data_IF_324667824876
#
_entry.id   IF_324667824876
#
_cell.length_a   1.000
_cell.length_b   1.000
_cell.length_c   1.000
_cell.angle_alpha   90.00
_cell.angle_beta   90.00
_cell.angle_gamma   90.00
#
_symmetry.space_group_name_H-M   'P 1'
#
loop_
_entity.id
_entity.type
_entity.pdbx_description
1 polymer ?
#
# COMPACT_ATOMS: atom_id res chain seq x y z
N UNK A 1 -7.12 13.51 2.41
CA UNK A 1 -6.21 13.65 2.07
C UNK A 1 -6.03 12.26 0.94
N UNK A 2 -5.57 12.24 -0.28
CA UNK A 2 -5.20 11.12 -1.12
C UNK A 2 -3.76 10.26 -0.76
N UNK A 3 -3.93 8.69 -0.62
CA UNK A 3 -2.48 7.96 -0.56
C UNK A 3 -1.68 8.78 -1.34
N UNK A 4 -1.50 9.09 -2.60
CA UNK A 4 -0.73 9.29 -4.04
C UNK A 4 0.06 10.90 -3.13
N UNK A 5 -1.19 11.63 -2.53
CA UNK A 5 -0.90 13.39 -1.78
C UNK A 5 0.11 12.87 -0.63
N UNK A 6 -0.23 11.85 0.16
CA UNK A 6 0.62 11.19 1.31
C UNK A 6 1.89 10.96 1.04
N UNK A 7 2.05 10.50 0.06
CA UNK A 7 3.37 9.45 -0.61
C UNK A 7 4.38 10.61 -1.40
N UNK A 8 3.94 11.30 -1.99
CA UNK A 8 4.85 12.55 -2.52
C UNK A 8 5.24 13.45 -1.23
N UNK A 9 4.42 14.07 0.02
CA UNK A 9 4.33 14.72 0.42
C UNK A 9 5.45 14.39 2.12
N UNK A 10 5.10 13.14 2.43
CA UNK A 10 6.24 12.29 2.95
C UNK A 10 7.24 11.65 2.86
N UNK A 11 7.16 10.92 1.96
CA UNK A 11 8.17 10.30 1.08
C UNK A 11 8.90 10.91 0.15
N UNK A 12 8.59 11.92 -0.82
CA UNK A 12 8.81 12.24 -1.81
C UNK A 12 9.03 11.58 -2.90
N UNK A 13 7.80 10.55 -3.02
CA UNK A 13 7.88 9.42 -3.76
C UNK A 13 6.41 9.60 -4.76
N UNK A 14 6.83 9.92 -6.06
CA UNK A 14 5.71 10.01 -7.10
C UNK A 14 5.49 8.42 -7.54
N UNK A 15 3.71 8.33 -7.03
CA UNK A 15 3.53 6.95 -7.40
C UNK A 15 3.56 6.57 -8.76
N UNK A 16 3.63 5.68 -9.51
CA UNK A 16 3.73 5.37 -11.02
C UNK A 16 2.34 4.84 -11.47
N UNK A 17 1.49 4.00 -10.40
CA UNK A 17 0.11 3.89 -10.53
C UNK A 17 -0.68 4.42 -10.13
N UNK A 18 -0.96 5.45 -9.99
CA UNK A 18 -2.23 5.96 -9.10
C UNK A 18 -3.44 5.43 -9.18
N UNK A 19 -3.50 5.17 -10.18
CA UNK A 19 -5.04 4.73 -10.66
C UNK A 19 -5.36 3.00 -9.80
N UNK A 20 -4.30 2.57 -9.68
CA UNK A 20 -4.90 1.17 -8.92
C UNK A 20 -4.90 1.22 -7.70
N UNK A 21 -5.68 0.16 -7.04
CA UNK A 21 -6.82 0.20 -5.78
C UNK A 21 -5.43 -0.06 -4.72
N UNK A 22 -5.35 0.44 -3.98
CA UNK A 22 -4.51 0.65 -2.19
C UNK A 22 -4.66 -0.95 -1.65
N UNK A 23 -3.92 -1.48 -1.32
CA UNK A 23 -4.20 -2.51 -0.13
C UNK A 23 -4.62 -2.83 1.05
N UNK A 24 -5.74 -2.53 1.46
CA UNK A 24 -6.13 -2.14 2.93
C UNK A 24 -5.39 -3.41 4.20
N UNK A 25 -4.71 -2.87 5.30
CA UNK A 25 -4.26 -3.81 5.58
C UNK A 25 -4.62 -3.42 7.68
N UNK A 26 -5.63 -3.98 8.02
CA UNK A 26 -5.87 -4.30 9.53
C UNK A 26 -5.02 -4.11 10.20
N UNK A 27 -4.44 -2.41 11.00
CA UNK A 27 -3.65 -2.47 12.15
C UNK A 27 -4.98 -2.31 13.08
N UNK A 28 -4.30 -2.66 14.45
CA UNK A 28 -4.94 -2.89 15.58
C UNK A 28 -6.25 -1.17 16.00
N UNK A 29 -5.26 -0.12 15.12
CA UNK A 29 -6.06 0.95 15.72
C UNK A 29 -6.75 1.90 14.41
N UNK A 30 -6.55 1.34 13.09
CA UNK A 30 -7.10 1.78 12.16
C UNK A 30 -6.72 0.95 11.09
N UNK A 31 -7.58 1.23 9.59
CA UNK A 31 -7.11 0.94 8.93
C UNK A 31 -5.76 1.60 7.69
N UNK A 32 -4.80 0.73 7.01
CA UNK A 32 -3.88 1.49 6.64
C UNK A 32 -4.18 1.24 5.27
N UNK A 33 -3.76 2.22 4.29
CA UNK A 33 -3.77 1.85 2.75
C UNK A 33 -2.14 2.00 2.41
N UNK A 34 -1.79 1.13 1.66
CA UNK A 34 -0.77 1.02 0.74
C UNK A 34 -0.75 0.90 -0.40
N UNK A 35 0.04 1.44 -1.70
CA UNK A 35 0.02 1.62 -3.04
C UNK A 35 0.47 0.36 -2.97
N UNK A 36 0.09 -0.40 -4.66
CA UNK A 36 0.84 -2.19 -4.84
C UNK A 36 2.00 -1.61 -5.12
N UNK A 37 2.60 -1.00 -5.51
CA UNK A 37 3.95 -0.61 -5.93
C UNK A 37 4.76 -0.29 -5.07
N UNK A 38 4.69 -0.85 -3.43
CA UNK A 38 5.11 -0.27 -2.32
C UNK A 38 5.00 -1.80 -1.57
N UNK A 39 4.55 -2.52 -2.13
CA UNK A 39 4.24 -3.88 -1.38
C UNK A 39 4.59 -4.89 -2.14
N UNK A 40 5.35 -6.05 -0.88
CA UNK A 40 6.22 -7.81 -1.51
C UNK A 40 5.18 -8.38 -0.81
N UNK A 41 4.86 -9.58 -1.62
CA UNK A 41 4.22 -10.83 -0.69
C UNK A 41 5.45 -11.52 -0.03
N UNK A 42 5.17 -11.43 1.14
CA UNK A 42 5.94 -11.78 2.07
C UNK A 42 6.51 -13.48 1.76
N UNK A 43 7.37 -13.65 1.14
CA UNK A 43 7.33 -15.48 1.17
C UNK A 43 7.07 -16.38 2.34
N UNK A 44 7.02 -18.00 1.78
CA UNK A 44 6.60 -18.93 2.94
C UNK A 44 5.07 -18.65 3.57
N UNK A 45 4.44 -17.59 2.61
CA UNK A 45 2.73 -17.83 2.42
C UNK A 45 2.52 -19.32 2.26
N UNK A 46 1.90 -19.75 2.75
CA UNK A 46 1.30 -21.87 2.32
C UNK A 46 -0.02 -21.03 1.58
N UNK A 47 -0.15 -20.63 0.17
CA UNK A 47 -1.27 -20.59 -0.71
C UNK A 47 -2.34 -22.19 -0.14
N UNK A 48 -3.35 -21.88 0.21
CA UNK A 48 -4.62 -23.00 0.04
C UNK A 48 -5.34 -22.62 -1.35
N UNK A 49 -4.43 -23.55 -2.41
CA UNK A 49 -5.19 -24.43 -3.30
C UNK A 49 -5.43 -25.84 -2.76
#
# INVERSE_FOLDING_TARGET
RSVAQHFIKQYKKHLRFPNLPCVRVEHKLQHMYFPVEVCDIVPGQRGLV
#
